data_IF_716768974581
#
_entry.id   IF_716768974581
#
_cell.length_a   1.000
_cell.length_b   1.000
_cell.length_c   1.000
_cell.angle_alpha   90.00
_cell.angle_beta   90.00
_cell.angle_gamma   90.00
#
_symmetry.space_group_name_H-M   'P 1'
#
loop_
_entity.id
_entity.type
_entity.pdbx_description
1 polymer ?
#
# COMPACT_ATOMS: atom_id res chain seq x y z
N UNK A 1 -20.75 -6.76 -11.82
CA UNK A 1 -20.67 -6.25 -10.24
C UNK A 1 -21.50 -7.74 -9.71
N UNK A 2 -22.54 -7.94 -10.16
CA UNK A 2 -23.92 -8.70 -9.40
C UNK A 2 -23.27 -10.14 -9.26
N UNK A 3 -22.17 -10.76 -9.64
CA UNK A 3 -21.84 -11.94 -9.60
C UNK A 3 -20.76 -12.22 -8.00
N UNK A 4 -19.76 -11.05 -8.01
CA UNK A 4 -18.71 -11.31 -6.70
C UNK A 4 -19.51 -11.52 -5.44
N UNK A 5 -20.89 -11.07 -5.30
CA UNK A 5 -21.60 -10.59 -3.93
C UNK A 5 -22.25 -11.93 -3.40
N UNK A 6 -22.39 -12.61 -4.28
CA UNK A 6 -23.07 -14.32 -4.61
C UNK A 6 -22.10 -15.23 -3.57
N UNK A 7 -20.98 -14.94 -3.90
CA UNK A 7 -20.38 -16.03 -3.45
C UNK A 7 -20.02 -16.30 -1.85
N UNK A 8 -20.28 -15.02 -1.31
CA UNK A 8 -20.10 -14.80 0.89
C UNK A 8 -21.51 -15.52 1.29
N UNK A 9 -22.12 -15.52 1.04
CA UNK A 9 -23.83 -15.64 1.42
C UNK A 9 -25.07 -15.93 0.40
N UNK A 10 -25.19 -16.76 -0.21
CA UNK A 10 -26.67 -16.89 -1.25
C UNK A 10 -27.34 -17.24 -1.19
N UNK A 11 -28.04 -17.51 -0.01
CA UNK A 11 -29.40 -17.68 1.23
C UNK A 11 -29.57 -16.37 1.97
N UNK A 12 -28.82 -14.89 1.99
CA UNK A 12 -29.49 -14.13 2.56
C UNK A 12 -29.56 -12.83 2.31
N UNK A 13 -30.69 -12.36 1.52
CA UNK A 13 -31.35 -11.39 0.42
C UNK A 13 -30.95 -10.06 1.31
N UNK A 14 -30.97 -9.59 2.82
CA UNK A 14 -30.39 -8.70 3.34
C UNK A 14 -29.11 -8.50 3.49
N UNK A 15 -28.17 -9.28 3.04
CA UNK A 15 -26.59 -9.16 2.89
C UNK A 15 -26.35 -9.18 1.76
N UNK A 16 -27.13 -8.90 0.40
CA UNK A 16 -26.59 -8.12 -0.68
C UNK A 16 -27.13 -6.68 -0.75
N UNK A 17 -28.35 -6.33 -0.46
CA UNK A 17 -28.40 -5.31 -0.18
C UNK A 17 -27.88 -4.47 1.01
N UNK A 18 -27.58 -4.66 1.97
CA UNK A 18 -26.20 -4.14 2.74
C UNK A 18 -25.03 -4.05 2.11
N UNK A 19 -25.10 -5.21 1.33
CA UNK A 19 -23.45 -5.32 0.77
C UNK A 19 -23.48 -3.97 -0.80
N UNK A 20 -24.60 -3.77 -1.19
CA UNK A 20 -24.73 -2.98 -2.08
C UNK A 20 -25.41 -1.39 -1.43
N UNK A 21 -25.64 -1.76 -0.45
CA UNK A 21 -25.97 0.15 0.87
C UNK A 21 -24.48 0.19 0.67
N UNK A 22 -23.46 -0.34 1.60
CA UNK A 22 -22.68 -0.41 2.18
C UNK A 22 -21.61 0.05 0.95
N UNK A 23 -21.75 -0.67 -0.74
CA UNK A 23 -20.74 -0.50 -1.22
C UNK A 23 -21.33 1.02 -2.04
N UNK A 24 -22.87 1.19 -2.14
CA UNK A 24 -23.16 2.54 -2.82
C UNK A 24 -23.14 3.82 -1.69
N UNK A 25 -23.36 3.83 -1.10
CA UNK A 25 -23.19 4.51 0.31
C UNK A 25 -21.79 4.74 0.92
N UNK A 26 -20.57 4.37 0.25
CA UNK A 26 -19.25 4.59 0.92
C UNK A 26 -18.83 6.04 1.16
N UNK A 27 -19.14 6.73 0.46
CA UNK A 27 -18.78 8.33 0.54
C UNK A 27 -19.88 9.05 1.22
N UNK A 28 -21.30 8.57 1.25
CA UNK A 28 -22.15 9.13 2.70
C UNK A 28 -21.59 8.63 3.95
N UNK A 29 -21.89 7.24 3.90
CA UNK A 29 -21.06 6.78 5.39
C UNK A 29 -19.73 7.20 5.61
N UNK A 30 -19.03 7.12 4.81
CA UNK A 30 -17.99 8.18 5.17
C UNK A 30 -18.07 9.82 6.10
N UNK A 31 -18.65 10.30 5.09
CA UNK A 31 -19.13 11.64 5.40
C UNK A 31 -20.09 11.39 6.88
N UNK A 32 -21.12 10.56 7.15
CA UNK A 32 -22.15 10.22 8.03
C UNK A 32 -21.23 9.81 9.30
N UNK A 33 -20.07 9.13 9.07
CA UNK A 33 -18.97 8.44 10.30
C UNK A 33 -18.72 9.42 10.56
N UNK A 34 -17.89 10.42 9.66
CA UNK A 34 -16.96 11.45 10.13
C UNK A 34 -17.71 12.34 10.78
N UNK A 35 -18.52 12.99 10.61
CA UNK A 35 -19.82 13.24 11.15
C UNK A 35 -20.30 12.94 12.50
N UNK A 36 -19.81 11.82 12.69
CA UNK A 36 -20.29 11.30 13.57
C UNK A 36 -18.92 11.26 14.84
N UNK A 37 -17.59 11.34 14.01
CA UNK A 37 -16.14 11.95 15.14
C UNK A 37 -16.33 13.44 15.40
N UNK A 38 -16.88 14.04 14.85
CA UNK A 38 -16.98 15.33 14.82
C UNK A 38 -18.21 15.80 16.48
N UNK A 39 -18.75 15.22 15.57
CA UNK A 39 -20.02 14.70 16.69
C UNK A 39 -19.46 14.43 18.32
N UNK A 40 -18.89 13.89 18.42
CA UNK A 40 -18.02 12.57 19.34
C UNK A 40 -16.98 13.74 20.17
N UNK A 41 -16.47 14.69 18.99
CA UNK A 41 -14.88 15.08 19.66
C UNK A 41 -15.84 16.23 20.50
N UNK A 42 -16.92 16.71 19.80
CA UNK A 42 -17.30 18.41 20.44
C UNK A 42 -18.12 17.62 21.52
N UNK A 43 -18.68 17.03 22.23
CA UNK A 43 -18.70 16.02 23.48
C UNK A 43 -18.18 15.92 24.41
N UNK A 44 -16.74 15.83 23.93
CA UNK A 44 -15.59 15.44 24.84
C UNK A 44 -15.09 13.53 24.58
N UNK A 45 -15.76 13.35 24.01
CA UNK A 45 -15.48 11.65 23.12
C UNK A 45 -14.10 11.23 22.59
N UNK A 46 -13.03 11.16 22.82
CA UNK A 46 -12.15 11.65 22.10
C UNK A 46 -11.65 10.23 21.06
N UNK A 47 -11.78 9.07 22.38
CA UNK A 47 -11.75 7.81 21.44
C UNK A 47 -12.45 7.22 20.38
N UNK A 48 -13.98 7.82 20.66
CA UNK A 48 -14.96 7.75 20.05
C UNK A 48 -14.68 8.66 18.62
N UNK A 49 -14.24 9.10 18.54
CA UNK A 49 -13.76 10.30 17.65
C UNK A 49 -13.14 9.83 16.50
N UNK A 50 -11.63 9.19 17.67
CA UNK A 50 -10.39 8.54 16.75
C UNK A 50 -11.23 7.36 16.36
N UNK A 51 -11.94 6.42 16.62
CA UNK A 51 -11.95 5.56 16.20
C UNK A 51 -12.97 5.75 14.97
N UNK A 52 -14.11 6.51 14.69
CA UNK A 52 -14.65 6.98 13.85
C UNK A 52 -14.05 8.07 12.91
N UNK A 53 -13.07 8.25 12.87
CA UNK A 53 -12.30 9.15 11.54
C UNK A 53 -11.31 8.33 10.89
N UNK A 54 -10.80 6.99 11.77
CA UNK A 54 -10.47 5.60 10.94
C UNK A 54 -10.96 5.02 10.14
N UNK A 55 -12.36 5.08 10.54
CA UNK A 55 -13.66 3.95 9.92
C UNK A 55 -13.65 5.22 8.74
N UNK A 56 -13.85 6.13 8.79
CA UNK A 56 -14.52 7.19 7.49
C UNK A 56 -13.17 6.91 6.56
N UNK A 57 -11.46 7.36 6.66
CA UNK A 57 -10.54 6.98 6.20
C UNK A 57 -10.61 6.09 5.28
N UNK A 58 -10.57 4.91 6.17
CA UNK A 58 -10.94 3.31 5.47
C UNK A 58 -12.11 3.48 4.21
N UNK A 59 -13.23 3.97 4.54
CA UNK A 59 -14.88 4.00 3.49
C UNK A 59 -13.90 4.90 2.55
N UNK A 60 -13.92 6.19 2.83
CA UNK A 60 -13.19 7.00 1.65
C UNK A 60 -12.11 6.13 0.81
N UNK A 61 -10.77 5.99 1.38
CA UNK A 61 -9.96 5.06 0.62
C UNK A 61 -9.81 3.78 -0.13
N UNK A 62 -10.89 3.15 0.00
CA UNK A 62 -11.70 1.90 -0.41
C UNK A 62 -12.47 2.63 -1.63
N UNK A 63 -13.40 3.40 -1.58
CA UNK A 63 -14.62 3.95 -2.29
C UNK A 63 -13.70 4.58 -3.69
N UNK A 64 -12.39 5.61 -3.30
CA UNK A 64 -11.75 5.77 -3.95
C UNK A 64 -10.75 5.01 -4.91
N UNK A 65 -10.59 3.85 -4.47
CA UNK A 65 -9.01 3.03 -5.37
C UNK A 65 -9.91 1.96 -6.50
N UNK A 66 -11.08 1.62 -6.28
CA UNK A 66 -11.76 0.87 -7.29
C UNK A 66 -12.72 1.54 -8.47
N UNK A 67 -12.80 2.93 -8.01
CA UNK A 67 -13.51 3.92 -9.12
C UNK A 67 -13.07 4.28 -10.03
N UNK A 68 -11.76 4.03 -10.36
CA UNK A 68 -11.22 5.04 -11.59
C UNK A 68 -11.91 3.80 -12.66
N UNK A 69 -12.35 4.89 -13.50
CA UNK A 69 -12.89 4.90 -15.11
C UNK A 69 -12.25 5.90 -16.20
N UNK A 70 -12.22 7.11 -15.36
CA UNK A 70 -11.39 8.39 -16.12
C UNK A 70 -10.06 8.62 -15.40
N UNK A 71 -9.04 8.33 -16.52
CA UNK A 71 -7.83 8.38 -15.27
C UNK A 71 -7.63 9.57 -15.01
N UNK A 72 -7.41 10.51 -15.66
CA UNK A 72 -7.07 12.43 -15.25
C UNK A 72 -8.27 12.75 -14.90
N UNK A 73 -9.78 12.59 -15.49
CA UNK A 73 -11.28 13.43 -15.30
C UNK A 73 -11.80 12.79 -14.33
N UNK A 74 -11.22 12.44 -13.12
CA UNK A 74 -12.35 12.13 -11.88
C UNK A 74 -12.51 12.72 -10.25
N UNK A 75 -13.10 13.87 -10.87
CA UNK A 75 -13.44 14.77 -9.51
C UNK A 75 -13.76 14.02 -8.41
N UNK A 76 -14.73 13.13 -8.81
CA UNK A 76 -14.85 12.28 -7.42
C UNK A 76 -13.75 11.54 -6.85
N UNK A 77 -12.98 10.96 -7.84
CA UNK A 77 -11.95 10.40 -6.88
C UNK A 77 -10.59 11.51 -5.86
N UNK A 78 -10.68 12.51 -6.86
CA UNK A 78 -9.64 13.44 -6.28
C UNK A 78 -10.60 13.88 -5.04
N UNK A 79 -11.68 14.03 -4.42
CA UNK A 79 -12.73 14.26 -3.62
C UNK A 79 -12.49 13.42 -2.25
N UNK A 80 -12.35 12.31 -2.82
CA UNK A 80 -12.18 11.18 -2.24
C UNK A 80 -10.71 10.90 -1.24
N UNK A 81 -9.70 10.98 -2.38
CA UNK A 81 -8.25 11.20 -1.83
C UNK A 81 -8.11 12.40 -0.80
N UNK A 82 -8.85 13.44 -1.13
CA UNK A 82 -8.69 14.43 0.01
C UNK A 82 -9.44 14.08 1.46
N UNK A 83 -10.64 13.78 0.98
CA UNK A 83 -11.50 13.00 2.23
C UNK A 83 -10.84 12.04 3.07
N UNK A 84 -10.46 11.06 2.33
CA UNK A 84 -8.87 9.92 2.86
C UNK A 84 -8.49 10.43 4.18
N UNK A 85 -7.23 11.43 3.07
CA UNK A 85 -6.62 12.22 4.25
C UNK A 85 -7.05 12.98 5.08
N UNK A 86 -7.54 13.95 5.14
CA UNK A 86 -8.62 15.02 6.44
C UNK A 86 -8.91 13.88 7.19
N UNK A 87 -9.41 13.11 6.69
CA UNK A 87 -10.29 11.96 8.65
C UNK A 87 -9.09 11.29 8.74
N UNK A 88 -7.71 10.15 8.24
CA UNK A 88 -6.76 10.61 8.35
C UNK A 88 -5.79 10.74 9.40
N UNK A 89 -6.01 11.99 9.06
CA UNK A 89 -5.19 13.40 9.87
C UNK A 89 -5.98 13.68 10.76
N UNK A 90 -7.39 14.16 11.09
CA UNK A 90 -8.02 13.60 11.96
C UNK A 90 -7.88 13.27 13.40
N UNK A 91 -7.79 12.29 12.40
CA UNK A 91 -7.33 10.55 13.37
C UNK A 91 -6.31 10.39 14.08
N UNK A 92 -5.31 10.70 13.33
CA UNK A 92 -3.67 10.69 13.39
C UNK A 92 -3.63 11.83 15.13
N UNK A 93 -4.22 13.26 15.13
CA UNK A 93 -4.11 13.83 16.10
C UNK A 93 -4.57 13.87 17.26
N UNK A 94 -5.62 12.73 17.09
CA UNK A 94 -6.28 11.87 18.71
C UNK A 94 -5.78 10.80 19.21
N UNK A 95 -4.90 10.09 18.28
CA UNK A 95 -4.22 8.59 18.78
C UNK A 95 -2.98 9.55 20.12
N UNK A 96 -2.79 8.22 20.79
CA UNK A 96 -1.73 8.28 21.52
C UNK A 96 -0.37 8.29 21.27
N UNK A 97 -0.35 8.66 19.96
CA UNK A 97 1.40 8.57 19.18
C UNK A 97 1.65 9.96 18.92
N UNK A 98 2.56 11.09 19.30
CA UNK A 98 2.89 12.26 18.56
C UNK A 98 2.85 11.76 16.76
N UNK A 99 2.24 12.99 16.24
CA UNK A 99 2.47 12.74 15.01
C UNK A 99 2.70 14.06 14.62
N UNK A 100 3.48 14.29 13.22
CA UNK A 100 3.84 15.53 12.81
C UNK A 100 3.65 15.31 11.02
N UNK A 101 3.02 16.16 10.15
CA UNK A 101 2.95 15.85 8.94
C UNK A 101 3.93 16.68 8.55
N UNK A 102 4.39 15.83 7.82
CA UNK A 102 5.95 16.68 7.07
C UNK A 102 5.86 16.62 5.89
N UNK A 103 6.73 18.00 4.93
CA UNK A 103 6.70 17.64 3.20
C UNK A 103 8.31 17.41 2.87
N UNK A 104 8.73 16.71 2.17
CA UNK A 104 10.22 16.41 2.31
C UNK A 104 10.36 16.68 0.41
N UNK A 105 11.06 17.80 0.62
CA UNK A 105 11.52 18.60 -1.20
C UNK A 105 12.20 17.12 -1.82
N UNK A 106 11.42 17.29 -3.09
CA UNK A 106 12.07 16.56 -4.43
C UNK A 106 11.73 17.17 -5.48
N UNK A 107 13.34 17.63 -6.25
CA UNK A 107 13.54 17.91 -7.37
C UNK A 107 12.17 19.58 -6.78
N UNK A 108 11.55 19.62 -8.26
CA UNK A 108 10.70 21.04 -8.27
C UNK A 108 9.34 20.71 -7.31
N UNK A 109 9.45 19.89 -6.62
CA UNK A 109 7.67 19.56 -5.08
C UNK A 109 8.18 18.82 -4.53
N UNK A 110 7.15 18.94 -3.56
CA UNK A 110 7.29 18.26 -2.15
C UNK A 110 6.61 17.03 -2.15
N UNK A 111 7.12 16.29 -1.18
CA UNK A 111 6.23 14.44 -0.81
C UNK A 111 5.45 14.92 0.46
N UNK A 112 4.36 14.71 0.33
CA UNK A 112 3.72 14.52 1.89
C UNK A 112 4.16 13.32 2.70
N UNK A 113 4.68 13.54 3.83
CA UNK A 113 5.12 12.45 4.67
C UNK A 113 4.29 12.24 6.22
N UNK A 114 4.52 11.05 7.02
CA UNK A 114 4.37 11.32 8.07
C UNK A 114 5.15 10.88 9.43
N UNK A 115 5.52 11.48 10.47
CA UNK A 115 5.96 10.85 11.69
C UNK A 115 5.03 10.60 12.84
N UNK A 116 5.26 9.34 12.98
CA UNK A 116 4.83 8.61 13.99
C UNK A 116 5.93 8.67 15.23
N UNK A 117 5.60 9.32 16.43
CA UNK A 117 6.94 9.09 17.66
C UNK A 117 6.23 7.87 18.59
N UNK A 118 7.02 6.74 19.18
CA UNK A 118 7.12 5.62 19.93
C UNK A 118 6.61 6.21 21.45
N UNK A 119 7.29 7.42 21.52
CA UNK A 119 6.70 7.92 23.17
C UNK A 119 5.31 8.04 22.88
N UNK A 120 4.79 7.55 24.08
CA UNK A 120 2.93 7.67 24.28
C UNK A 120 2.98 8.59 25.48
N UNK A 121 1.75 9.20 24.49
CA UNK A 121 1.64 10.55 25.27
C UNK A 121 0.42 9.81 26.42
N UNK A 122 1.47 9.94 27.81
CA UNK A 122 0.34 9.40 29.32
C UNK A 122 -0.92 10.81 29.13
N UNK A 123 -2.01 10.43 28.49
CA UNK A 123 -3.40 10.84 28.91
C UNK A 123 -3.97 10.85 30.34
N UNK A 124 -3.16 11.96 31.01
CA UNK A 124 -3.72 12.11 32.43
C UNK A 124 -5.29 12.91 32.26
N UNK A 125 -6.25 12.52 32.99
CA UNK A 125 -7.37 13.03 33.22
C UNK A 125 -7.43 14.30 34.14
N UNK A 126 -6.51 15.16 34.19
CA UNK A 126 -6.08 16.10 34.88
C UNK A 126 -5.38 17.49 33.85
N UNK A 127 -5.96 18.57 33.97
CA UNK A 127 -5.41 19.77 32.97
C UNK A 127 -3.97 19.94 33.57
N UNK A 128 -3.17 19.52 32.35
CA UNK A 128 -2.24 19.90 32.05
C UNK A 128 -1.60 21.79 32.31
N UNK A 129 -1.79 22.14 33.84
CA UNK A 129 -0.68 23.04 33.80
C UNK A 129 0.68 23.06 33.62
N UNK A 130 1.27 23.93 32.94
CA UNK A 130 2.41 24.45 32.73
C UNK A 130 3.67 23.18 32.27
N UNK A 131 3.71 23.68 30.86
CA UNK A 131 5.26 23.45 30.40
C UNK A 131 6.22 21.90 30.99
N UNK A 132 5.71 20.97 31.17
CA UNK A 132 6.52 19.76 31.34
C UNK A 132 5.98 18.67 30.16
N UNK A 133 6.97 18.36 29.23
CA UNK A 133 6.09 17.45 28.51
C UNK A 133 6.63 17.45 27.07
N UNK A 134 7.83 18.52 26.44
CA UNK A 134 7.83 18.67 25.07
C UNK A 134 9.10 17.42 25.18
N UNK A 135 8.47 16.29 25.02
CA UNK A 135 9.63 15.08 24.52
C UNK A 135 10.43 15.72 22.95
N UNK A 136 11.45 16.13 22.66
CA UNK A 136 12.06 16.76 21.85
C UNK A 136 11.92 15.41 20.72
N UNK A 137 10.81 15.69 19.99
CA UNK A 137 10.94 14.84 18.41
C UNK A 137 12.62 14.99 17.64
N UNK A 138 13.34 13.82 18.43
CA UNK A 138 14.61 13.16 18.11
C UNK A 138 14.26 13.30 16.51
N UNK A 139 14.57 13.91 15.58
CA UNK A 139 13.85 13.79 13.88
C UNK A 139 15.32 12.39 13.43
N UNK A 140 16.34 12.53 14.40
CA UNK A 140 17.24 11.94 13.68
C UNK A 140 17.48 10.33 14.44
N UNK A 141 16.71 9.11 13.43
CA UNK A 141 17.19 8.11 14.08
C UNK A 141 18.07 7.60 14.47
N UNK A 142 18.57 5.99 15.34
CA UNK A 142 20.02 5.91 15.58
C UNK A 142 20.08 5.09 13.81
N UNK A 143 21.36 5.24 13.20
CA UNK A 143 21.22 4.97 11.94
C UNK A 143 21.55 3.60 11.99
N UNK A 144 21.96 2.79 12.85
CA UNK A 144 22.08 1.17 13.40
C UNK A 144 21.01 0.60 13.77
N UNK A 145 19.27 1.41 13.62
CA UNK A 145 18.14 1.20 13.73
C UNK A 145 16.93 1.48 12.27
N UNK A 146 17.86 2.10 11.28
CA UNK A 146 16.45 2.64 10.19
C UNK A 146 16.62 1.64 9.53
N UNK A 147 14.82 1.09 9.06
CA UNK A 147 14.61 0.05 8.53
C UNK A 147 13.82 0.82 6.96
N UNK A 148 13.75 -0.19 6.42
CA UNK A 148 12.90 0.02 4.93
C UNK A 148 12.12 -0.89 4.88
N UNK A 149 10.66 -0.95 4.96
CA UNK A 149 9.68 -1.72 4.62
C UNK A 149 8.88 -1.10 3.25
N UNK A 150 8.89 -2.32 2.68
CA UNK A 150 7.97 -1.95 1.15
C UNK A 150 7.01 -2.82 0.66
N UNK A 151 5.69 -2.67 0.77
CA UNK A 151 4.61 -2.96 1.05
C UNK A 151 4.23 -3.16 -0.86
N UNK A 152 3.59 -4.63 -1.44
CA UNK A 152 3.57 -5.05 -2.88
C UNK A 152 4.12 -3.88 -4.03
N UNK A 153 4.23 -3.21 -4.63
CA UNK A 153 4.80 -2.70 -5.74
C UNK A 153 5.69 -1.32 -5.14
N UNK A 154 6.01 -1.27 -3.46
CA UNK A 154 6.54 -0.98 -3.13
C UNK A 154 7.98 -1.63 -2.60
N UNK A 155 7.32 -3.02 -1.95
CA UNK A 155 8.67 -4.11 -2.33
C UNK A 155 9.74 -3.66 -3.55
N UNK A 156 8.99 -3.70 -4.87
CA UNK A 156 10.17 -3.19 -5.75
C UNK A 156 10.63 -1.88 -5.67
N UNK A 157 9.86 -1.14 -5.04
CA UNK A 157 10.86 0.43 -4.81
C UNK A 157 11.49 0.62 -3.87
N UNK A 158 11.65 -0.14 -2.83
CA UNK A 158 12.43 0.06 -1.34
C UNK A 158 13.33 -1.07 -2.12
N UNK A 159 13.81 -2.44 -2.34
CA UNK A 159 14.66 -3.13 -3.01
C UNK A 159 15.50 -2.09 -4.18
N UNK A 160 14.90 -1.59 -5.02
CA UNK A 160 15.90 0.32 -5.84
C UNK A 160 15.79 0.89 -5.05
N UNK A 161 15.76 1.20 -4.10
CA UNK A 161 16.38 2.27 -2.97
C UNK A 161 17.45 2.02 -2.68
N UNK A 162 17.22 0.88 -2.18
CA UNK A 162 18.66 0.08 -1.32
C UNK A 162 19.86 -0.50 -2.54
N UNK A 163 19.49 -0.11 -4.03
CA UNK A 163 20.47 -0.82 -4.92
C UNK A 163 21.66 0.88 -4.60
N UNK A 164 21.64 1.96 -4.33
CA UNK A 164 22.22 3.08 -3.91
C UNK A 164 22.14 3.62 -2.67
N UNK A 165 21.42 3.37 -1.54
CA UNK A 165 21.41 4.13 -0.53
C UNK A 165 21.02 2.47 0.58
N UNK A 166 22.38 2.73 1.18
CA UNK A 166 22.96 1.71 2.41
C UNK A 166 22.94 2.03 3.89
N UNK A 167 22.26 3.29 3.92
CA UNK A 167 22.37 3.43 5.56
C UNK A 167 21.12 2.60 6.24
N UNK A 168 20.15 1.92 5.98
CA UNK A 168 19.23 1.05 6.57
C UNK A 168 20.11 -0.43 7.06
N UNK A 169 20.33 -0.62 8.34
CA UNK A 169 20.12 -1.57 9.01
C UNK A 169 19.50 -3.15 8.48
N UNK A 170 18.20 -2.93 8.19
CA UNK A 170 17.47 -3.89 7.66
C UNK A 170 16.58 -3.70 6.17
N UNK A 171 16.08 -4.39 5.49
CA UNK A 171 15.06 -3.98 4.46
C UNK A 171 14.00 -5.22 4.95
N UNK A 172 13.09 -5.03 4.65
CA UNK A 172 11.59 -5.85 4.66
C UNK A 172 10.53 -5.89 3.18
N UNK A 173 10.64 -6.57 2.65
CA UNK A 173 10.20 -6.35 1.26
C UNK A 173 8.68 -7.67 1.27
N UNK A 174 7.45 -7.00 0.77
CA UNK A 174 6.27 -7.51 1.34
C UNK A 174 5.27 -7.14 0.15
N UNK A 175 5.06 -8.19 -1.07
CA UNK A 175 6.48 -9.06 -1.22
C UNK A 175 7.35 -8.79 -1.93
N UNK A 176 8.18 -9.77 -2.20
CA UNK A 176 9.56 -9.24 -2.96
C UNK A 176 9.63 -9.21 -4.48
N UNK A 177 9.55 -8.43 -5.30
CA UNK A 177 9.63 -7.86 -6.53
C UNK A 177 10.81 -8.05 -7.35
N UNK A 178 10.93 -8.96 -8.40
CA UNK A 178 12.37 -8.42 -9.05
C UNK A 178 11.62 -7.47 -10.47
N UNK A 179 10.90 -7.95 -11.13
CA UNK A 179 9.86 -7.41 -12.11
C UNK A 179 8.54 -7.09 -11.93
N UNK A 180 8.15 -6.21 -11.79
CA UNK A 180 6.96 -5.63 -11.99
C UNK A 180 6.51 -5.64 -12.65
N UNK A 181 6.96 -5.44 -13.95
CA UNK A 181 6.20 -5.69 -15.71
C UNK A 181 5.35 -7.37 -15.81
N UNK A 182 5.73 -8.30 -14.67
CA UNK A 182 5.48 -9.26 -14.67
C UNK A 182 3.86 -8.97 -14.52
N UNK A 183 3.18 -8.54 -13.98
CA UNK A 183 1.87 -8.34 -13.32
C UNK A 183 1.08 -7.99 -14.53
N UNK A 184 1.61 -7.74 -15.31
CA UNK A 184 0.94 -6.68 -16.70
C UNK A 184 0.99 -7.73 -17.72
N UNK A 185 2.14 -8.80 -17.62
CA UNK A 185 2.52 -9.63 -19.08
C UNK A 185 1.97 -11.25 -18.72
N UNK A 186 2.07 -11.93 -17.51
CA UNK A 186 2.08 -13.03 -17.43
C UNK A 186 0.67 -13.69 -17.63
N UNK A 187 -0.70 -12.90 -18.16
CA UNK A 187 -2.03 -13.02 -18.71
C UNK A 187 -1.99 -12.58 -20.03
N UNK A 188 -1.05 -12.26 -20.28
CA UNK A 188 -1.05 -11.62 -21.94
C UNK A 188 -0.54 -13.14 -22.55
N UNK A 189 -1.20 -13.07 -23.94
CA UNK A 189 -0.10 -14.06 -24.90
C UNK A 189 0.65 -13.63 -25.15
N UNK A 190 2.05 -14.87 -25.56
CA UNK A 190 3.19 -14.72 -25.57
C UNK A 190 3.71 -14.29 -26.46
N UNK A 191 3.08 -14.12 -27.23
CA UNK A 191 3.02 -12.80 -29.33
C UNK A 191 2.89 -11.63 -28.57
N UNK A 192 2.16 -11.01 -27.55
CA UNK A 192 2.43 -9.40 -27.01
C UNK A 192 3.72 -9.15 -26.78
N UNK A 193 4.26 -9.99 -26.20
CA UNK A 193 5.84 -9.49 -26.11
C UNK A 193 6.70 -9.18 -27.91
N UNK A 194 6.58 -10.08 -28.76
CA UNK A 194 6.95 -10.16 -30.11
C UNK A 194 6.34 -8.59 -30.24
N UNK A 195 5.33 -8.39 -30.03
CA UNK A 195 4.31 -7.12 -30.48
C UNK A 195 4.82 -5.65 -29.69
N UNK A 196 5.48 -5.85 -28.84
CA UNK A 196 5.81 -4.87 -27.68
C UNK A 196 7.53 -4.73 -28.21
N UNK A 197 8.63 -5.82 -28.89
CA UNK A 197 9.60 -5.43 -29.37
C UNK A 197 9.35 -5.21 -30.65
N UNK A 198 8.74 -5.18 -31.33
CA UNK A 198 8.60 -4.41 -33.01
C UNK A 198 7.68 -2.89 -32.72
N UNK A 199 7.43 -2.49 -31.27
CA UNK A 199 6.57 -1.24 -31.49
C UNK A 199 5.29 -1.01 -31.87
N UNK A 200 4.60 -2.51 -31.79
CA UNK A 200 2.77 -2.35 -32.62
C UNK A 200 2.01 -1.84 -31.46
N UNK A 201 1.98 -0.20 -31.11
CA UNK A 201 1.80 0.28 -30.22
C UNK A 201 0.49 0.35 -30.22
N UNK A 202 -0.30 -0.12 -31.62
CA UNK A 202 -1.60 0.32 -32.15
C UNK A 202 -2.40 -0.90 -31.49
N UNK A 203 -1.90 -2.13 -32.36
CA UNK A 203 -2.25 -3.65 -31.47
C UNK A 203 -1.97 -3.97 -30.61
N UNK A 204 -0.96 -3.23 -29.41
CA UNK A 204 -0.98 -3.80 -28.53
C UNK A 204 -1.97 -3.14 -27.58
N UNK A 205 -2.47 -1.80 -27.82
CA UNK A 205 -3.32 -0.70 -27.34
C UNK A 205 -5.01 -1.89 -27.31
N UNK A 206 -4.94 -2.26 -28.72
CA UNK A 206 -6.62 -2.96 -29.21
C UNK A 206 -6.34 -4.30 -28.05
N UNK A 207 -5.56 -4.92 -28.03
CA UNK A 207 -5.61 -5.81 -27.35
C UNK A 207 -5.45 -5.79 -25.86
N UNK A 208 -5.14 -4.56 -25.30
CA UNK A 208 -5.27 -4.22 -23.95
C UNK A 208 -6.33 -3.84 -23.86
N UNK A 209 -7.48 -2.88 -24.25
CA UNK A 209 -8.91 -2.30 -24.23
C UNK A 209 -9.60 -3.39 -24.31
N UNK A 210 -9.39 -4.30 -25.15
CA UNK A 210 -10.13 -5.49 -25.38
C UNK A 210 -9.95 -6.32 -23.89
N UNK A 211 -8.92 -6.95 -23.81
CA UNK A 211 -8.99 -7.62 -22.59
C UNK A 211 -9.56 -6.81 -21.08
N UNK A 212 -9.23 -5.68 -21.22
CA UNK A 212 -9.86 -4.92 -19.97
C UNK A 212 -11.45 -4.35 -20.16
N UNK A 213 -12.14 -5.54 -20.88
CA UNK A 213 -13.57 -5.02 -21.39
C UNK A 213 -14.64 -6.73 -20.72
N UNK A 214 -13.28 -7.76 -20.23
CA UNK A 214 -13.20 -8.61 -19.87
C UNK A 214 -12.80 -9.48 -18.36
N UNK A 215 -11.63 -8.35 -18.18
CA UNK A 215 -10.66 -8.81 -17.18
C UNK A 215 -10.93 -7.11 -16.17
N UNK A 216 -11.62 -7.20 -15.16
CA UNK A 216 -11.74 -5.73 -14.14
C UNK A 216 -10.83 -6.05 -13.74
N UNK A 217 -9.45 -6.45 -13.12
CA UNK A 217 -8.16 -6.72 -12.89
C UNK A 217 -7.67 -5.81 -13.50
N UNK A 218 -7.08 -6.22 -14.36
CA UNK A 218 -6.55 -5.63 -15.50
C UNK A 218 -6.93 -4.46 -16.14
N UNK A 219 -8.14 -4.33 -16.37
CA UNK A 219 -8.69 -2.80 -16.67
C UNK A 219 -8.56 -1.89 -15.61
N UNK A 220 -8.53 -2.53 -14.11
CA UNK A 220 -8.06 -1.27 -12.81
C UNK A 220 -6.62 -1.24 -13.31
N UNK A 221 -5.62 -2.06 -12.98
CA UNK A 221 -3.94 -2.06 -13.40
C UNK A 221 -3.58 -1.75 -14.57
N UNK A 222 -4.88 -1.22 -15.41
CA UNK A 222 -3.95 -0.58 -16.89
C UNK A 222 -4.63 1.07 -16.35
N UNK A 223 -5.61 1.75 -16.16
CA UNK A 223 -6.61 2.91 -15.61
C UNK A 223 -5.42 3.19 -14.62
N UNK A 224 -5.21 2.39 -13.62
CA UNK A 224 -4.48 2.84 -12.59
C UNK A 224 -3.24 3.09 -13.03
N UNK A 225 -2.47 2.79 -13.74
CA UNK A 225 -1.18 2.75 -14.32
C UNK A 225 -0.99 3.68 -15.36
N UNK A 226 -2.15 4.02 -16.07
CA UNK A 226 -2.31 5.20 -16.79
C UNK A 226 -2.21 6.47 -15.88
N UNK A 227 -3.33 6.36 -14.55
CA UNK A 227 -2.86 7.72 -13.28
C UNK A 227 -1.74 8.09 -12.92
N UNK A 228 -1.14 7.25 -12.44
CA UNK A 228 0.19 7.20 -11.18
C UNK A 228 1.06 7.38 -12.47
N UNK A 229 1.35 7.09 -13.50
CA UNK A 229 2.83 7.01 -14.06
C UNK A 229 2.50 8.15 -15.42
N UNK A 230 1.20 9.00 -15.72
CA UNK A 230 0.92 9.95 -16.43
C UNK A 230 1.14 9.47 -17.92
N UNK A 231 0.27 8.47 -17.74
CA UNK A 231 1.10 7.58 -19.62
C UNK A 231 -0.84 7.29 -20.32
N UNK A 232 -0.75 8.10 -21.51
CA UNK A 232 -2.21 8.24 -22.61
C UNK A 232 -2.47 6.98 -22.74
N UNK A 233 -1.92 5.95 -23.05
CA UNK A 233 -1.94 4.54 -24.07
C UNK A 233 -1.79 3.19 -23.31
N UNK A 234 -2.30 2.55 -23.28
CA UNK A 234 -2.20 1.13 -22.68
C UNK A 234 -0.89 0.68 -23.86
N UNK A 235 -0.32 1.04 -24.49
CA UNK A 235 1.19 0.55 -24.76
C UNK A 235 2.40 0.80 -24.22
N UNK A 236 1.88 2.45 -24.13
CA UNK A 236 2.65 3.11 -22.96
C UNK A 236 3.05 2.66 -21.69
N UNK A 237 1.93 2.63 -20.69
CA UNK A 237 1.68 1.62 -19.90
C UNK A 237 2.91 0.19 -19.99
N UNK A 238 2.69 -0.49 -20.97
CA UNK A 238 3.34 -1.90 -20.90
C UNK A 238 5.20 -1.94 -21.02
N UNK A 239 5.41 -0.22 -21.62
CA UNK A 239 6.83 -0.36 -22.08
C UNK A 239 7.25 0.22 -20.43
N UNK A 240 6.33 1.43 -19.88
CA UNK A 240 7.17 1.83 -18.98
C UNK A 240 7.33 1.10 -17.33
N UNK A 241 6.20 -0.22 -17.41
CA UNK A 241 6.29 -0.72 -16.13
C UNK A 241 7.04 -1.93 -16.59
N UNK A 242 7.69 -2.11 -17.88
CA UNK A 242 8.86 -3.19 -17.92
C UNK A 242 10.15 -2.77 -17.50
N UNK A 243 10.38 -1.34 -17.46
CA UNK A 243 11.45 -0.68 -16.56
C UNK A 243 11.82 -0.79 -15.07
N UNK A 244 10.60 -1.45 -14.50
CA UNK A 244 10.51 -1.67 -13.05
C UNK A 244 11.32 -3.03 -12.63
N UNK A 245 12.51 -3.07 -12.89
CA UNK A 245 13.24 -4.33 -13.01
C UNK A 245 14.07 -4.23 -12.67
N UNK A 246 15.39 -4.70 -11.49
CA UNK A 246 16.70 -5.47 -11.24
C UNK A 246 17.42 -5.62 -11.54
N UNK A 247 16.81 -6.20 -12.42
CA UNK A 247 17.92 -7.28 -13.67
C UNK A 247 19.31 -6.23 -13.65
N UNK A 248 20.79 -6.97 -13.11
CA UNK A 248 21.94 -6.41 -12.83
C UNK A 248 22.30 -5.48 -11.66
N UNK A 249 21.23 -4.87 -10.99
CA UNK A 249 21.02 -4.17 -9.63
C UNK A 249 21.11 -5.14 -8.51
N UNK A 250 20.67 -6.40 -8.26
CA UNK A 250 20.51 -6.71 -7.34
C UNK A 250 22.07 -7.26 -6.33
N UNK A 251 23.19 -6.95 -6.80
CA UNK A 251 24.28 -7.11 -6.13
C UNK A 251 24.61 -5.99 -5.59
N UNK A 252 23.84 -4.65 -5.91
CA UNK A 252 24.24 -3.44 -4.92
C UNK A 252 23.57 -3.72 -4.08
N UNK A 253 22.49 -4.38 -3.70
CA UNK A 253 21.57 -4.32 -2.07
C UNK A 253 22.59 -5.47 -1.71
N UNK A 254 22.89 -4.34 -0.89
CA UNK A 254 24.21 -4.95 0.29
C UNK A 254 23.50 -5.08 1.96
N UNK A 255 22.06 -4.39 2.15
CA UNK A 255 21.32 -4.34 3.08
C UNK A 255 20.78 -5.91 3.47
N UNK A 256 20.88 -6.14 4.81
CA UNK A 256 20.24 -7.26 5.57
C UNK A 256 18.87 -7.41 4.99
N UNK A 257 18.32 -8.06 4.46
CA UNK A 257 16.85 -8.20 3.59
C UNK A 257 15.79 -9.50 3.84
N UNK A 258 14.81 -9.70 4.53
CA UNK A 258 13.69 -10.33 4.49
C UNK A 258 13.07 -10.17 3.58
N UNK A 259 12.43 -10.99 2.78
CA UNK A 259 11.80 -10.96 1.26
C UNK A 259 10.32 -11.79 2.17
N UNK A 260 9.24 -11.57 2.19
CA UNK A 260 8.19 -12.36 1.88
C UNK A 260 7.65 -12.81 0.66
N UNK A 261 6.87 -13.59 1.09
CA UNK A 261 6.56 -14.49 -0.35
C UNK A 261 4.64 -14.51 0.28
N UNK A 262 3.78 -14.42 -0.64
CA UNK A 262 2.19 -14.70 -0.53
C UNK A 262 1.99 -15.97 -1.43
N UNK A 263 1.85 -17.18 -1.13
CA UNK A 263 1.88 -18.24 -2.03
C UNK A 263 0.45 -18.32 -3.03
N UNK A 264 -0.65 -17.78 -2.84
CA UNK A 264 -1.47 -17.42 -3.07
C UNK A 264 -1.93 -16.38 -4.24
N UNK A 265 -0.95 -15.35 -4.09
CA UNK A 265 -0.33 -13.65 -4.76
C UNK A 265 -0.90 -14.48 -6.48
N UNK A 266 -1.97 -14.01 -7.10
CA UNK A 266 -1.93 -13.69 -8.52
C UNK A 266 -1.41 -12.95 -9.44
N UNK A 267 -1.29 -11.77 -8.62
CA UNK A 267 -0.42 -10.90 -9.40
C UNK A 267 1.44 -10.92 -9.15
N UNK A 268 1.80 -11.22 -8.59
CA UNK A 268 3.65 -11.26 -8.32
C UNK A 268 4.13 -12.61 -8.32
N UNK A 269 3.26 -13.47 -8.59
CA UNK A 269 3.92 -15.10 -8.48
C UNK A 269 4.80 -15.36 -8.93
N UNK A 270 6.40 -16.24 -7.92
CA UNK A 270 7.32 -16.43 -7.88
C UNK A 270 8.04 -15.08 -8.07
N UNK A 271 7.99 -13.89 -8.13
CA UNK A 271 8.81 -12.62 -7.85
C UNK A 271 9.66 -12.57 -6.89
N UNK A 272 8.93 -12.74 -5.44
CA UNK A 272 9.06 -13.44 -4.47
C UNK A 272 10.98 -14.24 -4.36
N UNK A 273 10.36 -15.56 -4.47
CA UNK A 273 11.99 -16.75 -4.76
C UNK A 273 12.89 -15.78 -6.12
N UNK A 274 12.42 -15.42 -7.05
CA UNK A 274 13.52 -15.07 -8.37
C UNK A 274 14.43 -13.49 -7.37
N UNK A 275 13.43 -12.83 -6.64
CA UNK A 275 14.39 -11.97 -5.78
C UNK A 275 15.38 -12.74 -5.23
N UNK A 276 14.92 -13.19 -4.27
CA UNK A 276 15.58 -13.75 -2.99
C UNK A 276 16.84 -14.66 -3.76
N UNK A 277 16.51 -15.13 -4.49
CA UNK A 277 17.68 -16.09 -5.71
C UNK A 277 18.80 -15.43 -6.17
N UNK A 278 18.46 -13.84 -6.39
CA UNK A 278 19.69 -13.04 -7.00
C UNK A 278 20.02 -12.30 -6.19
N UNK A 279 19.90 -12.26 -4.67
CA UNK A 279 20.33 -11.04 -3.51
C UNK A 279 21.41 -12.02 -3.26
N UNK A 280 22.87 -11.42 -2.81
CA UNK A 280 23.38 -11.70 -2.14
C UNK A 280 24.19 -11.21 -0.87
N UNK A 281 23.47 -10.13 -0.34
CA UNK A 281 23.51 -9.69 1.31
C UNK A 281 22.85 -10.96 2.32
N UNK A 282 23.25 -10.64 3.15
CA UNK A 282 22.28 -11.69 4.44
C UNK A 282 20.66 -11.62 4.13
N UNK A 283 20.39 -12.23 3.99
CA UNK A 283 19.04 -12.42 3.85
C UNK A 283 18.00 -13.68 4.06
N UNK A 284 16.60 -13.27 4.03
CA UNK A 284 15.60 -14.40 4.86
C UNK A 284 14.59 -14.26 3.89
N UNK A 285 13.82 -15.21 3.90
CA UNK A 285 12.77 -16.13 3.21
C UNK A 285 11.71 -16.34 3.85
N UNK A 286 10.75 -15.92 3.88
CA UNK A 286 9.41 -16.24 4.84
C UNK A 286 8.39 -16.38 3.66
N UNK A 287 7.84 -17.59 3.50
CA UNK A 287 6.50 -17.85 3.07
C UNK A 287 5.24 -18.33 3.65
N UNK A 288 4.54 -16.92 4.03
CA UNK A 288 3.06 -17.02 4.69
C UNK A 288 2.32 -17.80 4.49
N UNK A 289 2.11 -19.33 4.89
CA UNK A 289 0.98 -20.13 4.44
C UNK A 289 -0.51 -19.86 4.52
N UNK A 290 -1.10 -21.37 4.17
CA UNK A 290 -2.94 -21.09 4.42
C UNK A 290 -2.99 -21.22 5.75
N UNK A 291 -2.40 -22.30 6.54
CA UNK A 291 -2.54 -22.51 7.82
C UNK A 291 -2.88 -21.11 8.75
N UNK A 292 -2.38 -19.77 8.29
CA UNK A 292 -1.89 -18.47 8.75
C UNK A 292 -2.97 -17.34 8.18
N UNK A 293 -3.61 -17.94 7.47
CA UNK A 293 -4.76 -17.16 6.56
C UNK A 293 -3.92 -15.95 6.29
N UNK A 294 -2.85 -16.10 5.89
CA UNK A 294 -2.18 -15.25 5.06
C UNK A 294 -1.50 -14.93 4.01
N UNK A 295 -2.72 -16.15 2.45
CA UNK A 295 -1.94 -16.31 1.02
C UNK A 295 -1.77 -15.75 0.50
N UNK A 296 -3.07 -14.64 0.90
CA UNK A 296 -3.26 -13.42 -0.38
C UNK A 296 -2.64 -12.39 -0.66
N UNK A 297 -2.16 -12.14 -1.81
CA UNK A 297 -1.37 -10.80 -1.82
C UNK A 297 -1.24 -10.05 -0.71
N UNK A 298 -0.05 -9.55 -0.44
CA UNK A 298 -0.13 -8.79 0.69
C UNK A 298 -0.78 -9.26 2.58
N UNK A 299 -1.15 -10.46 2.14
CA UNK A 299 -0.71 -10.85 3.17
C UNK A 299 -2.52 -10.66 4.27
N UNK A 300 -3.68 -10.94 4.12
CA UNK A 300 -4.56 -10.65 4.79
C UNK A 300 -4.56 -11.00 6.51
N UNK A 301 -3.42 -11.46 7.19
CA UNK A 301 -3.80 -11.84 8.22
C UNK A 301 -2.23 -11.17 8.88
N UNK A 302 -2.73 -9.57 9.30
CA UNK A 302 -1.70 -8.68 9.72
C UNK A 302 -1.07 -8.85 10.98
N UNK A 303 -1.44 -9.49 11.46
CA UNK A 303 -0.86 -9.72 12.63
C UNK A 303 0.45 -10.81 13.16
N UNK A 304 -0.21 -12.01 12.21
CA UNK A 304 0.85 -12.77 12.14
C UNK A 304 2.18 -12.70 10.76
N UNK A 305 2.25 -11.36 9.89
CA UNK A 305 3.08 -10.88 9.27
C UNK A 305 4.05 -9.98 10.47
N UNK A 306 3.28 -9.32 10.97
CA UNK A 306 3.93 -8.18 11.65
C UNK A 306 4.55 -8.90 12.90
N UNK A 307 3.97 -10.26 13.55
CA UNK A 307 4.83 -11.00 14.40
C UNK A 307 6.58 -11.42 13.14
N UNK A 308 6.05 -11.81 12.13
CA UNK A 308 7.27 -12.22 11.83
C UNK A 308 8.30 -11.14 11.58
N UNK A 309 8.02 -10.30 11.02
CA UNK A 309 8.69 -8.87 10.64
C UNK A 309 9.46 -8.67 11.84
N UNK A 310 8.79 -8.48 13.25
CA UNK A 310 9.49 -8.16 14.65
C UNK A 310 10.19 -9.46 14.98
N UNK A 311 10.04 -10.45 14.61
CA UNK A 311 10.91 -11.67 14.99
C UNK A 311 12.67 -11.24 14.33
N UNK A 312 12.27 -11.29 13.20
CA UNK A 312 13.32 -10.98 11.94
C UNK A 312 14.17 -10.00 12.28
N UNK A 313 13.81 -8.52 12.68
CA UNK A 313 14.16 -7.60 13.13
C UNK A 313 15.17 -7.76 14.54
N UNK A 314 14.20 -8.23 15.77
CA UNK A 314 15.31 -9.18 16.45
C UNK A 314 16.29 -9.40 16.27
N UNK A 315 16.01 -10.90 15.38
CA UNK A 315 17.31 -11.69 15.09
C UNK A 315 17.95 -11.15 14.48
N UNK A 316 18.16 -9.85 13.66
CA UNK A 316 19.61 -9.39 13.48
C UNK A 316 19.45 -8.59 14.11
N UNK A 317 19.20 -8.31 15.16
CA UNK A 317 20.00 -6.78 16.31
C UNK A 317 19.38 -5.78 16.48
N UNK A 318 18.52 -5.21 14.91
CA UNK A 318 17.87 -3.82 15.01
C UNK A 318 17.08 -3.69 16.11
N UNK A 319 16.22 -4.70 17.08
CA UNK A 319 15.47 -4.07 18.01
C UNK A 319 16.33 -5.02 18.75
N UNK A 320 16.08 -4.20 20.11
CA UNK A 320 16.78 -4.90 21.70
C UNK A 320 15.68 -5.84 22.37
N UNK A 321 15.84 -6.07 23.08
CA UNK A 321 15.00 -7.04 24.42
C UNK A 321 14.87 -5.57 25.30
#
# INVERSE_FOLDING_TARGET
MTSLLIHFSPSNPSFGYEALRVLGYRNYGGADVAETGEDSLAKGNVRRAEEAFLRASNYYRTAEFYRRSAPFEDEISNNLATAFSAAFVSAARLMQYPFEEISILYRNTTLPGFIFNAARILRHDQPLSSTEGLTVLSRSPDPNKLVLFGWSIDGYLAARAVTSEHRFAAVILDDGVFDFGSAFRTSLPSFVNYLTDKNWDKTIGVILRTASRFDNGARWGILNAKWTLGLISEAEVLKEVSKYNLSGLTDMITSTTLVLDAPDDHFLKGQPQELFGRLKCEKKFVSLRSEQGATTHCQGAFSSLHQVIFDYLYEVGVLSS
#
